data_IF_750479436054
#
_entry.id   IF_750479436054
#
_cell.length_a   1.000
_cell.length_b   1.000
_cell.length_c   1.000
_cell.angle_alpha   90.00
_cell.angle_beta   90.00
_cell.angle_gamma   90.00
#
_symmetry.space_group_name_H-M   'P 1'
#
loop_
_entity.id
_entity.type
_entity.pdbx_description
1 polymer ?
#
# COMPACT_ATOMS: atom_id res chain seq x y z
N UNK A 1 -56.14 37.63 41.39
CA UNK A 1 -54.52 38.38 42.03
C UNK A 1 -53.65 37.69 40.98
N UNK A 2 -53.12 38.38 40.15
CA UNK A 2 -51.75 37.96 39.10
C UNK A 2 -51.90 36.65 37.66
N UNK A 3 -52.43 36.73 37.03
CA UNK A 3 -51.89 36.04 35.87
C UNK A 3 -50.43 36.68 35.54
N UNK A 4 -49.38 35.47 35.80
CA UNK A 4 -48.07 35.65 35.12
C UNK A 4 -47.86 34.73 34.40
N UNK A 5 -47.16 35.09 32.86
CA UNK A 5 -47.55 34.18 32.00
C UNK A 5 -45.71 34.06 32.06
N UNK A 6 -45.37 32.64 31.85
CA UNK A 6 -43.64 32.27 31.36
C UNK A 6 -43.47 32.53 29.98
N UNK A 7 -43.11 33.16 29.71
CA UNK A 7 -42.12 33.34 28.52
C UNK A 7 -41.18 32.23 28.24
N UNK A 8 -41.28 31.12 27.22
CA UNK A 8 -40.14 30.44 27.26
C UNK A 8 -39.32 31.39 25.88
N UNK A 9 -37.78 31.69 26.33
CA UNK A 9 -36.80 31.96 25.35
C UNK A 9 -36.24 30.77 25.00
N UNK A 10 -36.68 30.76 23.80
CA UNK A 10 -36.28 28.99 22.98
C UNK A 10 -34.65 30.53 22.26
N UNK A 11 -33.65 29.08 23.05
CA UNK A 11 -32.25 30.33 22.40
C UNK A 11 -32.40 29.00 21.11
N UNK A 12 -31.99 29.22 19.91
CA UNK A 12 -31.69 28.57 18.88
C UNK A 12 -30.12 28.39 19.01
N UNK A 13 -29.57 27.75 19.14
CA UNK A 13 -28.25 27.36 18.74
C UNK A 13 -27.88 26.56 17.46
N UNK A 14 -27.42 28.02 16.78
CA UNK A 14 -27.04 27.97 15.44
C UNK A 14 -26.18 27.25 15.38
N UNK A 15 -25.82 25.75 15.36
CA UNK A 15 -24.65 25.16 14.94
C UNK A 15 -23.34 26.23 13.79
N UNK A 16 -22.38 26.21 14.18
CA UNK A 16 -21.85 26.59 12.78
C UNK A 16 -21.69 25.08 11.30
N UNK A 17 -22.49 25.57 10.41
CA UNK A 17 -22.56 24.77 9.31
C UNK A 17 -20.88 25.11 8.94
N UNK A 18 -20.28 24.00 9.42
CA UNK A 18 -18.42 24.06 8.92
C UNK A 18 -18.93 23.24 7.30
N UNK A 19 -19.08 24.09 6.48
CA UNK A 19 -19.02 24.16 4.78
C UNK A 19 -17.04 23.69 4.95
N UNK A 20 -16.91 22.64 4.57
CA UNK A 20 -15.96 21.97 4.19
C UNK A 20 -15.47 22.79 2.72
N UNK A 21 -14.84 23.77 3.37
CA UNK A 21 -14.26 24.44 1.47
C UNK A 21 -13.73 22.89 1.08
N UNK A 22 -13.73 22.84 0.05
CA UNK A 22 -13.08 22.01 -1.47
C UNK A 22 -11.71 23.26 -1.56
N UNK A 23 -10.53 23.28 -1.07
CA UNK A 23 -9.57 24.34 -1.94
C UNK A 23 -9.83 23.48 -3.49
N UNK A 24 -10.20 24.15 -3.82
CA UNK A 24 -10.18 24.56 -5.24
C UNK A 24 -8.86 25.53 -5.80
N UNK A 25 -7.94 25.24 -5.79
CA UNK A 25 -6.75 26.11 -7.04
C UNK A 25 -6.50 25.98 -8.44
N UNK A 26 -6.76 27.11 -8.61
CA UNK A 26 -6.28 26.87 -10.01
C UNK A 26 -4.74 27.88 -10.35
N UNK A 27 -3.98 26.74 -10.89
CA UNK A 27 -2.32 26.80 -11.10
C UNK A 27 -2.05 27.18 -12.43
N UNK A 28 -1.36 28.65 -13.04
CA UNK A 28 -1.13 28.67 -14.33
C UNK A 28 0.22 27.82 -14.57
N UNK A 29 -0.07 27.73 -16.28
CA UNK A 29 0.84 26.73 -16.51
C UNK A 29 1.82 27.35 -17.54
N UNK A 30 3.05 27.84 -17.59
CA UNK A 30 3.52 28.13 -18.59
C UNK A 30 4.05 27.46 -20.08
N UNK A 31 3.74 28.16 -20.96
CA UNK A 31 3.44 27.77 -22.58
C UNK A 31 4.68 26.43 -23.18
N UNK A 32 6.03 26.42 -22.38
CA UNK A 32 7.24 25.90 -22.20
C UNK A 32 7.26 24.62 -20.87
N UNK A 33 6.59 24.86 -19.72
CA UNK A 33 6.02 24.16 -19.08
C UNK A 33 5.57 22.78 -18.96
N UNK A 34 6.11 21.77 -18.48
CA UNK A 34 6.03 19.78 -19.01
C UNK A 34 5.57 19.71 -17.54
N UNK A 35 4.64 19.25 -17.47
CA UNK A 35 4.48 18.21 -15.85
C UNK A 35 4.48 16.86 -15.73
N UNK A 36 5.20 15.70 -15.05
CA UNK A 36 5.20 15.10 -14.37
C UNK A 36 4.15 14.65 -13.26
N UNK A 37 3.47 13.48 -12.53
CA UNK A 37 2.63 13.10 -11.60
C UNK A 37 3.65 12.35 -10.66
N UNK A 38 3.21 11.94 -9.17
CA UNK A 38 3.66 10.73 -8.40
C UNK A 38 2.91 9.32 -8.86
N UNK A 39 2.25 9.36 -10.21
CA UNK A 39 1.57 8.18 -10.32
C UNK A 39 2.55 7.38 -11.57
N UNK A 40 3.27 6.49 -10.87
CA UNK A 40 3.97 5.42 -10.98
C UNK A 40 3.76 4.27 -12.48
N UNK A 41 2.36 4.27 -12.68
CA UNK A 41 1.86 3.73 -13.98
C UNK A 41 1.78 4.24 -14.78
N UNK A 42 1.93 5.62 -14.69
CA UNK A 42 1.47 6.69 -15.85
C UNK A 42 2.99 7.26 -16.50
N UNK A 43 3.82 6.49 -16.08
CA UNK A 43 5.14 6.76 -16.24
C UNK A 43 5.52 7.40 -18.42
N UNK A 44 5.20 6.14 -18.91
CA UNK A 44 4.94 6.61 -20.49
C UNK A 44 3.74 7.60 -21.38
N UNK A 45 3.35 7.52 -20.24
CA UNK A 45 2.16 8.91 -20.55
C UNK A 45 2.78 10.44 -20.45
N UNK A 46 3.97 10.68 -19.52
CA UNK A 46 4.20 11.79 -19.08
C UNK A 46 5.27 12.01 -20.07
N UNK A 47 5.56 13.50 -19.45
CA UNK A 47 5.22 14.29 -19.42
C UNK A 47 3.68 14.16 -20.04
N UNK A 48 2.70 15.07 -19.19
CA UNK A 48 1.34 15.41 -19.19
C UNK A 48 1.18 15.97 -20.37
N UNK A 49 0.28 15.32 -21.70
CA UNK A 49 -0.01 16.36 -22.79
C UNK A 49 -1.16 16.28 -22.98
N UNK A 50 -1.97 17.81 -23.91
CA UNK A 50 -3.30 18.18 -24.08
C UNK A 50 -3.80 18.01 -22.47
N UNK A 51 -5.02 17.47 -22.73
CA UNK A 51 -6.03 18.04 -21.37
C UNK A 51 -5.83 16.13 -20.59
N UNK A 52 -5.40 15.99 -19.49
CA UNK A 52 -5.27 14.89 -18.62
C UNK A 52 -5.57 15.03 -17.36
N UNK A 53 -6.42 14.23 -16.46
CA UNK A 53 -7.09 14.22 -15.26
C UNK A 53 -6.36 13.21 -14.28
N UNK A 54 -6.69 12.81 -13.35
CA UNK A 54 -6.22 11.61 -12.51
C UNK A 54 -6.56 12.05 -11.13
N UNK A 55 -7.46 11.09 -9.99
CA UNK A 55 -7.37 11.82 -8.65
C UNK A 55 -6.80 10.57 -7.96
N UNK A 56 -6.14 10.93 -7.18
CA UNK A 56 -5.04 10.08 -5.88
C UNK A 56 -6.53 9.43 -5.20
N UNK A 57 -7.36 10.08 -5.19
CA UNK A 57 -8.75 9.63 -3.48
C UNK A 57 -9.50 8.16 -4.54
N UNK A 58 -9.26 7.99 -5.65
CA UNK A 58 -10.41 7.11 -6.25
C UNK A 58 -10.27 6.79 -7.74
N UNK A 59 -8.99 6.81 -8.05
CA UNK A 59 -8.44 6.42 -9.55
C UNK A 59 -7.93 5.26 -9.06
N UNK A 60 -7.76 4.01 -10.14
CA UNK A 60 -7.45 2.89 -10.03
C UNK A 60 -5.20 3.05 -10.23
N UNK A 61 -4.63 2.22 -9.75
CA UNK A 61 -3.30 2.64 -10.30
C UNK A 61 -2.31 1.00 -10.01
N UNK A 62 -1.97 0.39 -10.61
CA UNK A 62 -1.65 -0.70 -10.46
C UNK A 62 -0.10 -0.94 -9.52
N UNK A 63 0.41 0.65 -9.25
CA UNK A 63 1.58 0.74 -8.90
C UNK A 63 1.55 1.84 -7.39
N UNK A 64 3.04 2.17 -7.06
CA UNK A 64 3.13 2.80 -6.18
C UNK A 64 2.53 4.49 -6.12
N UNK A 65 1.88 5.50 -5.55
CA UNK A 65 1.40 6.42 -6.02
C UNK A 65 2.15 7.34 -4.49
N UNK A 66 2.49 8.59 -5.32
CA UNK A 66 2.80 9.58 -4.40
C UNK A 66 1.79 11.08 -5.13
N UNK A 67 1.08 12.21 -4.15
CA UNK A 67 0.76 13.01 -3.90
C UNK A 67 1.94 14.02 -4.31
N UNK A 68 1.85 14.43 -5.36
CA UNK A 68 2.88 14.76 -6.11
C UNK A 68 2.66 15.21 -7.55
N UNK A 69 2.72 16.58 -7.61
CA UNK A 69 3.01 16.57 -9.29
C UNK A 69 4.68 17.98 -9.61
N UNK A 70 4.96 17.60 -10.63
CA UNK A 70 6.79 18.10 -10.40
C UNK A 70 7.22 19.04 -11.93
N UNK A 71 6.97 20.10 -12.56
CA UNK A 71 7.34 20.56 -13.42
C UNK A 71 8.61 20.59 -14.10
N UNK A 72 8.87 20.72 -15.71
CA UNK A 72 10.37 21.05 -16.09
C UNK A 72 10.72 22.35 -15.67
N UNK A 73 10.39 23.50 -15.23
CA UNK A 73 11.05 25.00 -14.78
C UNK A 73 10.76 24.62 -13.25
N UNK A 74 11.04 23.83 -12.16
CA UNK A 74 11.35 23.59 -11.10
C UNK A 74 10.24 24.55 -9.71
N UNK A 75 9.14 23.98 -10.57
CA UNK A 75 7.62 23.64 -9.32
C UNK A 75 7.27 22.48 -8.91
N UNK A 76 6.85 22.41 -7.92
CA UNK A 76 6.19 20.93 -7.23
C UNK A 76 4.82 21.73 -6.90
N UNK A 77 3.72 20.64 -6.84
CA UNK A 77 2.77 20.49 -6.21
C UNK A 77 2.51 19.55 -5.53
N UNK A 78 1.86 19.72 -3.90
CA UNK A 78 2.15 18.66 -3.10
C UNK A 78 1.00 18.74 -2.02
N UNK A 79 0.35 17.25 -1.78
CA UNK A 79 -0.58 17.62 -0.39
C UNK A 79 -0.86 16.32 0.37
N UNK A 80 -0.79 16.29 1.72
CA UNK A 80 -0.74 15.10 2.15
C UNK A 80 -1.71 14.08 2.16
N UNK A 81 -3.19 14.58 1.81
CA UNK A 81 -4.14 14.42 1.71
C UNK A 81 -4.30 14.21 0.09
N UNK A 82 -5.01 12.91 -0.34
CA UNK A 82 -5.35 12.25 -1.48
C UNK A 82 -5.73 13.63 -2.30
N UNK A 83 -5.90 14.10 -3.93
CA UNK A 83 -6.41 15.00 -4.17
C UNK A 83 -6.71 14.59 -5.98
N UNK A 84 -7.59 15.09 -6.68
CA UNK A 84 -7.85 14.84 -8.13
C UNK A 84 -7.09 16.38 -8.14
N UNK A 85 -6.68 16.49 -9.50
CA UNK A 85 -6.22 17.49 -10.63
C UNK A 85 -6.59 17.37 -12.42
N UNK A 86 -6.72 17.99 -12.52
CA UNK A 86 -6.33 18.07 -14.27
C UNK A 86 -5.66 19.66 -14.44
N UNK A 87 -4.97 18.53 -15.33
CA UNK A 87 -3.29 19.66 -16.06
C UNK A 87 -4.01 19.98 -17.35
N UNK A 88 -4.23 20.79 -18.20
CA UNK A 88 -4.19 21.54 -19.80
C UNK A 88 -3.08 22.00 -19.70
N UNK A 89 -3.16 22.91 -21.05
CA UNK A 89 -2.15 23.30 -21.59
C UNK A 89 -1.80 24.75 -21.04
N UNK A 90 -2.53 25.44 -20.33
CA UNK A 90 -3.02 26.23 -19.48
C UNK A 90 -3.01 26.88 -18.09
N UNK A 91 -3.42 25.75 -17.56
CA UNK A 91 -3.81 25.79 -16.36
C UNK A 91 -3.62 24.34 -15.57
N UNK A 92 -3.55 23.92 -14.45
CA UNK A 92 -3.44 22.97 -13.53
C UNK A 92 -4.66 23.33 -12.96
N UNK A 93 -6.05 22.88 -12.57
CA UNK A 93 -7.25 22.97 -11.75
C UNK A 93 -6.72 21.92 -10.51
N UNK A 94 -6.88 22.10 -9.09
CA UNK A 94 -6.76 20.79 -8.28
C UNK A 94 -8.20 21.12 -7.35
N UNK A 95 -8.67 19.52 -6.68
CA UNK A 95 -9.25 19.50 -6.04
C UNK A 95 -9.42 18.77 -5.26
N UNK A 96 -9.57 19.29 -3.36
CA UNK A 96 -9.31 18.05 -2.49
C UNK A 96 -9.60 18.71 -1.31
N UNK A 97 -9.64 18.14 -0.06
CA UNK A 97 -9.55 18.47 1.02
C UNK A 97 -8.88 19.04 1.80
N UNK A 98 -7.28 18.60 1.52
CA UNK A 98 -6.25 18.43 2.27
C UNK A 98 -5.73 20.26 1.73
N UNK A 99 -4.15 20.83 2.43
CA UNK A 99 -3.49 21.81 1.75
C UNK A 99 -2.85 21.33 0.84
N UNK A 100 -2.93 22.49 -0.11
CA UNK A 100 -1.94 22.43 -1.42
C UNK A 100 -0.60 23.12 -1.15
N UNK A 101 0.66 22.69 -1.14
CA UNK A 101 1.79 23.26 -1.10
C UNK A 101 2.07 23.18 -2.56
N UNK A 102 2.53 24.48 -3.13
CA UNK A 102 2.25 24.97 -4.46
C UNK A 102 4.19 25.90 -4.26
N UNK A 103 4.94 25.17 -4.60
CA UNK A 103 5.81 26.12 -4.89
C UNK A 103 7.30 25.77 -5.66
N UNK A 104 7.83 27.03 -6.28
CA UNK A 104 9.18 27.23 -7.26
C UNK A 104 10.26 27.19 -6.42
N UNK A 105 11.15 25.47 -6.88
CA UNK A 105 11.94 25.45 -6.01
C UNK A 105 13.29 25.21 -6.94
N UNK A 106 13.93 25.84 -8.03
CA UNK A 106 15.18 25.93 -8.43
C UNK A 106 14.49 26.13 -9.82
N UNK A 107 14.95 25.95 -10.54
CA UNK A 107 14.87 26.32 -12.62
C UNK A 107 14.53 24.28 -13.10
N UNK A 108 14.53 23.70 -12.85
CA UNK A 108 14.72 22.55 -13.50
C UNK A 108 13.80 21.60 -12.47
N UNK A 109 13.33 20.63 -13.33
CA UNK A 109 12.97 19.03 -12.62
C UNK A 109 13.29 18.17 -11.66
N UNK A 110 14.56 18.40 -11.66
CA UNK A 110 15.03 17.55 -10.30
C UNK A 110 15.34 18.41 -9.12
N UNK A 111 15.69 19.53 -9.57
CA UNK A 111 15.35 20.84 -8.46
C UNK A 111 14.15 20.91 -7.40
N UNK A 112 13.09 20.94 -8.68
CA UNK A 112 11.71 20.63 -7.96
C UNK A 112 11.54 19.08 -7.16
N UNK A 113 11.67 17.90 -7.44
CA UNK A 113 11.45 17.10 -7.13
C UNK A 113 12.31 16.95 -5.64
N UNK A 114 14.06 17.06 -5.70
CA UNK A 114 14.82 16.99 -4.60
C UNK A 114 13.43 18.24 -3.66
N UNK A 115 13.61 19.20 -4.02
CA UNK A 115 12.86 20.06 -2.97
C UNK A 115 11.43 19.37 -2.20
N UNK A 116 10.74 18.99 -2.88
CA UNK A 116 9.69 18.26 -2.68
C UNK A 116 10.26 16.97 -2.07
N UNK A 117 10.68 16.11 -2.59
CA UNK A 117 11.24 15.16 -1.23
C UNK A 117 12.09 15.79 0.14
N UNK A 118 12.23 16.27 0.07
CA UNK A 118 13.23 16.75 1.06
C UNK A 118 12.61 17.35 2.13
N UNK A 119 11.59 17.74 1.64
CA UNK A 119 9.83 18.90 2.39
C UNK A 119 8.99 17.50 3.15
N UNK A 120 9.06 16.91 2.26
CA UNK A 120 7.28 16.11 2.31
C UNK A 120 7.54 14.70 2.51
N UNK A 121 8.21 13.81 2.05
CA UNK A 121 8.87 12.54 1.85
C UNK A 121 10.09 12.23 1.54
N UNK A 122 11.22 12.63 3.00
CA UNK A 122 12.91 12.67 3.13
C UNK A 122 12.98 11.62 2.84
N UNK A 123 14.42 10.89 2.41
CA UNK A 123 15.02 10.12 2.42
C UNK A 123 15.28 9.40 3.79
N UNK A 124 14.76 8.37 4.27
CA UNK A 124 15.13 8.07 5.67
C UNK A 124 16.42 7.68 6.06
N UNK A 125 17.09 7.69 5.22
CA UNK A 125 18.67 7.20 5.30
C UNK A 125 18.51 5.80 5.24
N UNK A 126 17.94 4.97 4.89
CA UNK A 126 17.85 3.66 5.06
C UNK A 126 17.05 2.85 3.70
N UNK A 127 18.19 2.32 3.09
CA UNK A 127 17.68 1.38 2.00
C UNK A 127 17.43 0.21 2.00
N UNK A 128 16.45 -0.79 1.42
CA UNK A 128 16.20 -2.06 1.49
C UNK A 128 17.57 -2.89 1.39
N UNK A 129 17.23 -4.31 2.07
CA UNK A 129 18.98 -4.89 1.85
C UNK A 129 19.79 -4.86 0.71
N UNK A 130 20.75 -4.53 0.78
CA UNK A 130 21.40 -4.42 -0.82
C UNK A 130 21.50 -5.81 -1.69
N UNK A 131 21.14 -7.00 -1.21
CA UNK A 131 21.31 -7.88 -1.72
C UNK A 131 20.00 -7.52 -2.80
N UNK A 132 19.45 -7.07 -2.97
CA UNK A 132 17.57 -6.98 -4.02
C UNK A 132 18.35 -6.23 -5.12
N UNK A 133 19.33 -5.06 -4.87
CA UNK A 133 19.98 -4.30 -6.10
C UNK A 133 21.15 -5.08 -6.77
N UNK A 134 21.72 -6.11 -5.65
CA UNK A 134 23.28 -6.44 -6.09
C UNK A 134 22.96 -8.08 -6.69
N UNK A 135 22.06 -8.71 -6.15
CA UNK A 135 21.73 -10.20 -6.36
C UNK A 135 20.45 -10.32 -7.52
N UNK A 136 20.21 -11.11 -8.51
CA UNK A 136 18.93 -11.37 -8.91
C UNK A 136 18.14 -11.83 -8.14
N UNK A 137 16.96 -11.43 -8.66
CA UNK A 137 15.56 -11.97 -7.81
C UNK A 137 15.07 -12.94 -8.26
N UNK A 138 14.23 -14.27 -7.84
CA UNK A 138 13.82 -14.92 -8.25
C UNK A 138 12.43 -15.34 -7.96
N UNK A 139 11.28 -15.24 -8.83
CA UNK A 139 10.01 -15.45 -8.64
C UNK A 139 9.39 -16.74 -8.74
N UNK A 140 8.47 -17.85 -7.93
CA UNK A 140 7.77 -19.09 -8.71
C UNK A 140 7.02 -19.09 -9.03
N UNK A 141 6.14 -17.89 -9.40
CA UNK A 141 5.09 -17.55 -10.09
C UNK A 141 5.07 -17.97 -11.64
N UNK A 142 6.03 -17.82 -12.41
CA UNK A 142 6.26 -17.79 -14.03
C UNK A 142 6.53 -19.30 -13.72
N UNK A 143 7.47 -19.89 -12.80
CA UNK A 143 7.70 -21.42 -12.87
C UNK A 143 6.29 -22.71 -12.62
N UNK A 144 5.80 -22.54 -11.23
CA UNK A 144 4.91 -22.89 -10.41
C UNK A 144 3.22 -22.58 -10.41
N UNK A 145 3.00 -20.93 -10.54
CA UNK A 145 2.01 -20.37 -10.49
C UNK A 145 1.41 -20.74 -8.66
N UNK A 146 0.43 -21.74 -9.15
CA UNK A 146 -0.77 -22.27 -7.85
C UNK A 146 -0.14 -23.53 -7.60
N UNK A 147 0.72 -24.09 -7.76
CA UNK A 147 1.15 -25.42 -7.54
C UNK A 147 2.37 -25.48 -6.43
N UNK A 148 2.33 -24.06 -5.72
CA UNK A 148 3.58 -23.95 -4.52
C UNK A 148 3.72 -25.25 -3.90
N UNK A 149 4.99 -25.73 -3.83
CA UNK A 149 5.11 -26.96 -3.37
C UNK A 149 6.84 -27.23 -2.93
N UNK A 150 7.25 -27.60 -2.02
CA UNK A 150 8.11 -27.89 -1.37
C UNK A 150 9.63 -28.80 -2.42
N UNK A 151 8.99 -29.71 -2.83
CA UNK A 151 9.65 -30.40 -3.96
C UNK A 151 10.11 -29.36 -5.24
N UNK A 152 9.38 -28.70 -5.59
CA UNK A 152 9.30 -27.84 -7.09
C UNK A 152 9.83 -27.26 -6.82
N UNK A 153 9.73 -25.81 -5.48
CA UNK A 153 10.98 -24.70 -4.88
C UNK A 153 12.14 -25.25 -4.79
N UNK A 154 12.77 -26.59 -4.30
CA UNK A 154 13.72 -27.46 -4.11
C UNK A 154 14.60 -27.29 -5.94
N UNK A 155 13.93 -27.87 -6.31
CA UNK A 155 13.90 -28.24 -7.97
C UNK A 155 14.63 -27.02 -8.37
N UNK A 156 13.47 -26.29 -8.61
CA UNK A 156 13.51 -24.22 -9.17
C UNK A 156 14.79 -23.51 -8.65
N UNK A 157 15.45 -23.66 -7.23
CA UNK A 157 16.43 -23.23 -7.12
C UNK A 157 17.66 -24.22 -7.34
N UNK A 158 17.70 -25.84 -7.39
CA UNK A 158 18.89 -26.22 -8.25
C UNK A 158 19.36 -25.83 -9.52
N UNK A 159 17.72 -25.84 -10.21
CA UNK A 159 18.02 -25.26 -11.87
C UNK A 159 18.25 -23.99 -11.91
N UNK A 160 18.49 -23.02 -11.59
CA UNK A 160 18.93 -22.26 -11.83
C UNK A 160 20.57 -22.21 -11.35
N UNK A 161 21.06 -22.82 -10.60
CA UNK A 161 22.32 -23.20 -10.03
C UNK A 161 22.71 -23.77 -10.98
N UNK A 162 22.56 -24.97 -11.53
CA UNK A 162 22.71 -26.08 -12.73
C UNK A 162 22.90 -25.52 -13.26
N UNK A 163 22.36 -24.18 -14.29
CA UNK A 163 22.54 -23.56 -15.21
C UNK A 163 23.49 -22.32 -15.30
N UNK A 164 23.84 -22.40 -14.19
CA UNK A 164 25.30 -21.32 -14.09
C UNK A 164 24.44 -19.68 -13.58
N UNK A 165 23.07 -19.72 -13.34
CA UNK A 165 22.99 -18.34 -12.41
C UNK A 165 23.32 -18.27 -11.28
N UNK A 166 23.99 -17.29 -10.72
CA UNK A 166 24.23 -17.00 -8.91
C UNK A 166 23.00 -17.18 -8.15
N UNK A 167 23.26 -17.44 -7.15
CA UNK A 167 22.49 -17.86 -5.83
C UNK A 167 21.81 -15.99 -6.05
N UNK A 168 20.54 -15.52 -5.12
CA UNK A 168 20.26 -14.17 -5.17
C UNK A 168 18.97 -14.17 -4.07
N UNK A 169 18.03 -13.26 -4.31
CA UNK A 169 16.60 -13.60 -3.64
C UNK A 169 15.84 -14.61 -4.36
N UNK A 170 15.20 -15.39 -3.52
CA UNK A 170 13.92 -16.62 -3.80
C UNK A 170 12.69 -15.87 -3.28
N UNK A 171 11.45 -15.69 -4.40
CA UNK A 171 10.42 -15.14 -3.65
C UNK A 171 9.71 -16.72 -4.02
N UNK A 172 8.91 -17.15 -2.92
CA UNK A 172 7.88 -18.33 -2.93
C UNK A 172 7.13 -17.60 -2.74
N UNK A 173 6.03 -17.37 -3.95
CA UNK A 173 4.99 -16.56 -4.40
C UNK A 173 3.54 -17.19 -4.12
N UNK A 174 2.20 -16.97 -4.45
CA UNK A 174 1.21 -16.88 -3.87
C UNK A 174 0.78 -19.19 -3.89
N UNK A 175 -0.30 -18.97 -3.14
CA UNK A 175 -0.45 -19.75 -2.48
C UNK A 175 0.46 -21.47 -2.00
N UNK A 176 1.70 -20.58 -1.08
CA UNK A 176 2.13 -21.67 -0.34
C UNK A 176 1.83 -22.32 0.64
N UNK A 177 0.53 -20.96 1.07
CA UNK A 177 -0.37 -21.49 2.05
C UNK A 177 -1.82 -22.16 1.78
N UNK A 178 -2.58 -22.70 2.87
CA UNK A 178 -3.86 -23.42 2.98
C UNK A 178 -5.09 -22.07 2.31
N UNK A 179 -5.29 -21.32 2.51
CA UNK A 179 -5.90 -20.16 2.19
C UNK A 179 -5.50 -18.68 2.98
N UNK A 180 -6.20 -17.67 2.11
CA UNK A 180 -5.22 -16.71 2.42
C UNK A 180 -5.80 -16.40 3.35
N UNK A 181 -4.94 -15.51 4.38
CA UNK A 181 -5.51 -15.14 6.21
C UNK A 181 -4.64 -16.35 6.78
N UNK A 182 -4.69 -18.06 6.09
CA UNK A 182 -3.58 -18.73 6.90
C UNK A 182 -2.32 -18.98 7.19
N UNK A 183 -1.88 -17.96 7.60
CA UNK A 183 -0.26 -17.39 7.14
C UNK A 183 0.65 -18.47 7.95
N UNK A 184 0.81 -19.45 7.58
CA UNK A 184 1.72 -21.00 7.87
C UNK A 184 1.84 -21.70 6.27
N UNK A 185 2.63 -22.56 6.35
CA UNK A 185 2.81 -23.32 5.17
C UNK A 185 1.55 -24.48 5.30
N UNK A 186 1.25 -24.59 4.00
CA UNK A 186 0.46 -25.92 3.85
C UNK A 186 0.83 -27.18 4.33
N UNK A 187 0.76 -27.83 5.13
CA UNK A 187 1.36 -29.12 5.74
C UNK A 187 1.72 -30.39 4.68
N UNK A 188 0.59 -30.48 3.72
CA UNK A 188 0.11 -31.37 2.58
C UNK A 188 1.65 -31.19 1.82
N UNK A 189 1.78 -30.15 0.95
CA UNK A 189 2.43 -29.52 0.28
C UNK A 189 3.87 -28.95 0.95
N UNK A 190 4.67 -28.76 1.75
CA UNK A 190 5.66 -28.41 2.50
C UNK A 190 5.57 -29.16 3.69
N UNK A 191 6.09 -30.47 3.57
CA UNK A 191 6.18 -31.62 4.21
C UNK A 191 7.05 -31.42 5.69
N UNK A 192 8.14 -30.47 5.14
CA UNK A 192 9.52 -29.77 6.37
C UNK A 192 9.99 -28.96 5.53
N UNK A 193 8.98 -27.46 5.87
CA UNK A 193 9.16 -26.27 5.47
C UNK A 193 10.63 -25.92 5.99
N UNK A 194 10.52 -26.32 7.60
CA UNK A 194 12.04 -26.20 8.02
C UNK A 194 13.29 -26.85 7.20
N UNK A 195 13.21 -27.71 6.88
CA UNK A 195 14.37 -28.47 5.86
C UNK A 195 14.54 -27.98 4.08
N UNK A 196 13.78 -27.26 4.31
CA UNK A 196 13.91 -26.67 2.50
C UNK A 196 14.26 -25.37 2.67
N UNK A 197 13.69 -24.52 4.21
CA UNK A 197 14.75 -23.31 3.91
C UNK A 197 16.14 -23.35 4.00
N UNK A 198 16.31 -24.46 4.85
CA UNK A 198 17.92 -24.90 5.23
C UNK A 198 18.08 -25.13 4.39
N UNK A 199 18.01 -26.01 3.30
CA UNK A 199 18.32 -26.23 2.25
C UNK A 199 18.50 -24.99 1.17
N UNK A 200 17.35 -24.28 1.07
CA UNK A 200 17.72 -22.77 0.12
C UNK A 200 18.78 -21.88 0.69
N UNK A 201 18.81 -21.87 1.88
CA UNK A 201 20.14 -21.05 2.77
C UNK A 201 20.97 -21.72 2.40
N UNK A 202 21.34 -22.86 2.50
CA UNK A 202 23.06 -23.95 2.13
C UNK A 202 23.05 -23.37 0.53
N UNK A 203 22.03 -23.21 -0.50
CA UNK A 203 22.50 -22.99 -1.34
C UNK A 203 22.74 -21.67 -1.67
N UNK A 204 22.97 -20.90 -0.43
CA UNK A 204 23.18 -19.43 -0.33
C UNK A 204 21.87 -18.49 -1.07
N UNK A 205 20.54 -18.95 -1.73
CA UNK A 205 19.42 -17.57 -1.58
C UNK A 205 18.78 -17.29 -0.45
N UNK A 206 18.85 -16.15 -0.11
CA UNK A 206 17.76 -15.73 0.69
C UNK A 206 16.40 -15.70 0.25
N UNK A 207 15.34 -15.95 1.43
CA UNK A 207 13.78 -16.48 0.53
C UNK A 207 13.11 -15.71 1.27
N UNK A 208 11.87 -15.09 0.65
CA UNK A 208 11.50 -14.29 0.61
C UNK A 208 9.35 -14.76 0.51
N UNK A 209 8.61 -14.67 1.52
CA UNK A 209 7.06 -15.22 0.80
C UNK A 209 5.87 -13.99 0.65
N UNK A 210 5.61 -14.58 -0.34
CA UNK A 210 4.11 -13.77 -0.82
C UNK A 210 2.80 -13.62 0.19
N UNK A 211 2.75 -12.55 0.84
CA UNK A 211 1.55 -11.96 1.72
C UNK A 211 0.74 -11.10 1.05
N UNK A 212 -0.53 -11.20 1.48
CA UNK A 212 -1.64 -9.69 1.12
C UNK A 212 -2.14 -9.42 2.57
N UNK A 213 -3.31 -8.75 2.28
CA UNK A 213 -4.06 -7.97 3.82
C UNK A 213 -5.18 -8.75 3.89
N UNK A 214 -5.77 -9.65 2.87
CA UNK A 214 -6.63 -10.55 2.94
C UNK A 214 -6.76 -11.84 3.66
N UNK A 215 -8.18 -12.29 4.15
CA UNK A 215 -8.64 -13.47 4.85
C UNK A 215 -9.95 -13.90 3.64
N UNK A 216 -9.59 -15.47 3.78
CA UNK A 216 -10.65 -16.06 3.30
C UNK A 216 -12.27 -16.45 3.93
N UNK A 217 -13.33 -15.96 3.52
CA UNK A 217 -14.43 -15.86 4.62
C UNK A 217 -14.77 -17.26 5.40
N UNK A 218 -14.12 -18.59 4.27
CA UNK A 218 -15.03 -20.07 4.90
C UNK A 218 -13.70 -20.74 5.83
N UNK A 219 -12.42 -19.78 6.56
CA UNK A 219 -10.94 -20.14 6.74
C UNK A 219 -11.33 -20.09 8.60
N UNK A 220 -10.52 -20.84 9.18
CA UNK A 220 -10.58 -20.51 10.62
C UNK A 220 -10.29 -19.52 11.05
N UNK A 221 -9.56 -18.77 10.25
CA UNK A 221 -8.62 -17.28 11.11
C UNK A 221 -9.99 -16.31 10.71
N UNK A 222 -10.66 -16.52 9.82
CA UNK A 222 -12.00 -15.50 9.58
C UNK A 222 -13.15 -15.79 10.47
N UNK A 223 -13.09 -16.29 11.09
CA UNK A 223 -14.48 -16.83 12.14
C UNK A 223 -13.25 -16.42 13.34
N UNK A 224 -11.95 -16.65 13.85
CA UNK A 224 -11.33 -16.19 14.76
C UNK A 224 -11.32 -14.37 14.54
N UNK A 225 -10.83 -14.21 13.39
CA UNK A 225 -10.73 -12.47 13.87
C UNK A 225 -11.86 -11.60 13.66
N UNK A 226 -13.17 -11.97 13.10
CA UNK A 226 -14.29 -11.45 13.01
C UNK A 226 -15.35 -10.80 13.87
N UNK A 227 -14.81 -11.38 14.85
CA UNK A 227 -15.05 -11.26 16.53
C UNK A 227 -13.94 -10.47 17.24
N UNK A 228 -15.10 -10.00 18.39
CA UNK A 228 -13.99 -9.76 19.81
C UNK A 228 -13.26 -10.94 20.43
N UNK A 229 -12.28 -10.69 20.75
CA UNK A 229 -11.57 -9.12 21.05
C UNK A 229 -11.16 -8.87 19.74
N UNK A 230 -11.21 -9.19 18.68
CA UNK A 230 -9.93 -8.84 17.53
C UNK A 230 -10.83 -8.02 16.71
N UNK A 231 -12.21 -8.05 16.45
CA UNK A 231 -12.78 -7.38 15.47
C UNK A 231 -12.02 -6.82 14.32
N UNK A 232 -11.14 -7.46 13.53
CA UNK A 232 -9.96 -7.20 12.90
C UNK A 232 -10.36 -7.05 11.43
N UNK A 233 -11.47 -6.83 10.90
CA UNK A 233 -11.81 -6.54 9.45
C UNK A 233 -12.42 -5.04 9.37
N UNK A 234 -11.79 -4.73 7.69
CA UNK A 234 -12.48 -3.48 7.56
C UNK A 234 -13.90 -4.00 7.71
N UNK A 235 -14.91 -2.33 7.29
CA UNK A 235 -16.47 -2.87 7.72
C UNK A 235 -16.98 -2.34 6.23
N UNK A 236 -18.45 -3.30 5.93
CA UNK A 236 -19.49 -2.18 4.74
C UNK A 236 -19.49 -1.11 5.47
N UNK A 237 -19.67 0.43 5.09
CA UNK A 237 -20.29 1.68 4.94
C UNK A 237 -21.02 1.89 5.80
N UNK A 238 -21.63 1.71 6.90
CA UNK A 238 -22.89 1.99 7.66
C UNK A 238 -23.36 0.44 7.92
N UNK A 239 -23.04 -0.28 8.01
CA UNK A 239 -22.99 -1.89 8.68
C UNK A 239 -21.89 -1.77 9.47
N UNK A 240 -22.05 -3.02 10.12
CA UNK A 240 -21.45 -3.84 11.23
C UNK A 240 -20.58 -5.12 10.88
N UNK A 241 -20.67 -5.57 9.34
CA UNK A 241 -20.43 -6.60 8.84
C UNK A 241 -18.87 -6.62 8.52
N UNK A 242 -18.07 -7.48 8.17
CA UNK A 242 -16.54 -7.24 7.31
C UNK A 242 -17.08 -6.89 5.95
N UNK A 243 -15.97 -5.98 5.33
CA UNK A 243 -16.10 -5.36 4.45
C UNK A 243 -15.71 -7.23 3.06
N UNK A 244 -16.47 -7.57 1.96
CA UNK A 244 -16.08 -8.16 1.05
C UNK A 244 -15.60 -7.44 -0.55
N UNK A 245 -14.22 -8.10 -0.12
CA UNK A 245 -13.68 -7.51 -1.45
C UNK A 245 -13.14 -8.50 -2.68
N UNK A 246 -13.99 -7.97 -4.01
CA UNK A 246 -13.31 -8.72 -5.31
C UNK A 246 -11.80 -8.41 -5.27
N UNK A 247 -11.01 -9.50 -5.73
CA UNK A 247 -9.67 -9.59 -5.97
C UNK A 247 -9.29 -10.37 -7.56
N UNK A 248 -7.73 -10.27 -7.46
CA UNK A 248 -7.56 -11.69 -8.62
C UNK A 248 -7.77 -13.07 -8.21
N UNK A 249 -7.87 -13.35 -7.10
CA UNK A 249 -8.02 -14.71 -6.60
C UNK A 249 -9.17 -14.91 -5.65
N UNK A 250 -9.99 -14.23 -6.10
CA UNK A 250 -11.56 -14.06 -5.48
C UNK A 250 -12.28 -13.41 -5.06
N UNK A 251 -13.18 -13.36 -3.77
CA UNK A 251 -13.90 -12.76 -2.88
C UNK A 251 -13.02 -12.76 -1.55
N UNK A 252 -12.67 -11.69 -0.67
CA UNK A 252 -12.02 -12.34 0.75
C UNK A 252 -12.37 -10.99 1.55
N UNK A 253 -12.15 -10.83 3.00
CA UNK A 253 -12.28 -9.75 3.89
C UNK A 253 -11.08 -9.01 4.19
N UNK A 254 -10.95 -7.84 4.62
CA UNK A 254 -9.60 -7.32 4.35
C UNK A 254 -9.38 -6.99 5.63
N UNK A 255 -7.83 -7.12 6.59
CA UNK A 255 -7.62 -6.62 7.44
C UNK A 255 -7.87 -5.63 7.66
N UNK A 256 -8.08 -5.04 8.92
CA UNK A 256 -7.98 -3.25 9.12
C UNK A 256 -6.84 -2.92 9.70
N UNK A 257 -5.83 -2.18 9.35
CA UNK A 257 -4.60 -1.88 9.82
C UNK A 257 -4.70 -0.79 10.69
N UNK A 258 -5.73 -0.27 10.68
CA UNK A 258 -6.10 1.50 11.58
C UNK A 258 -6.22 0.26 13.11
N UNK A 259 -6.58 -0.95 13.20
CA UNK A 259 -7.31 -1.42 14.11
C UNK A 259 -5.95 -2.43 14.97
N UNK A 260 -5.27 -1.97 16.21
CA UNK A 260 -3.86 -2.51 16.74
C UNK A 260 -3.85 -3.85 17.08
N UNK A 261 -5.08 -4.55 17.14
CA UNK A 261 -5.04 -6.02 17.60
C UNK A 261 -4.82 -6.31 16.25
N UNK A 262 -5.44 -6.28 14.92
CA UNK A 262 -5.53 -6.89 13.44
C UNK A 262 -3.86 -6.52 13.22
N UNK A 263 -3.47 -5.18 13.30
CA UNK A 263 -1.68 -5.11 12.77
C UNK A 263 -1.12 -5.90 13.52
N UNK A 264 -1.40 -5.98 14.86
CA UNK A 264 -0.59 -7.10 15.58
C UNK A 264 -0.37 -8.31 15.45
N UNK A 265 -1.52 -8.72 15.03
CA UNK A 265 -1.84 -10.51 15.02
C UNK A 265 -1.59 -10.79 13.36
N UNK A 266 -1.42 -9.35 12.64
CA UNK A 266 -0.84 -10.23 11.31
C UNK A 266 0.76 -9.79 11.23
N UNK A 267 1.30 -8.98 12.05
CA UNK A 267 2.95 -9.17 12.40
C UNK A 267 3.17 -10.14 13.25
N UNK A 268 2.68 -10.76 14.18
CA UNK A 268 3.00 -11.60 14.77
C UNK A 268 3.10 -12.94 14.08
N UNK A 269 1.95 -12.87 12.76
CA UNK A 269 1.88 -14.54 11.67
C UNK A 269 3.45 -14.22 10.87
N UNK A 270 4.20 -13.06 10.74
CA UNK A 270 4.86 -12.66 9.82
C UNK A 270 6.09 -12.81 10.55
N UNK A 271 6.42 -12.84 11.67
CA UNK A 271 7.55 -13.18 12.52
C UNK A 271 7.62 -14.67 13.43
N UNK A 272 6.47 -14.80 13.28
CA UNK A 272 6.58 -16.78 13.68
C UNK A 272 6.91 -17.58 12.16
N UNK A 273 6.87 -17.32 11.02
CA UNK A 273 7.76 -17.37 9.77
C UNK A 273 8.78 -16.90 9.86
N UNK A 274 9.35 -15.84 10.01
CA UNK A 274 10.59 -15.84 10.68
C UNK A 274 11.45 -16.72 11.75
N UNK A 275 10.89 -16.97 12.31
CA UNK A 275 10.97 -17.58 13.88
C UNK A 275 11.11 -19.18 14.10
N UNK A 276 10.24 -19.39 13.20
CA UNK A 276 10.28 -20.59 12.91
C UNK A 276 10.67 -21.48 11.38
N UNK A 277 10.65 -20.81 10.77
CA UNK A 277 11.21 -21.31 9.09
C UNK A 277 12.56 -20.56 8.75
N UNK A 278 12.80 -19.53 9.27
CA UNK A 278 13.89 -18.63 8.74
C UNK A 278 13.50 -18.03 7.56
N UNK A 279 12.60 -17.49 7.61
CA UNK A 279 11.81 -16.53 6.64
C UNK A 279 12.76 -15.17 6.63
N UNK A 280 13.13 -14.51 5.14
CA UNK A 280 14.14 -13.57 5.38
C UNK A 280 13.58 -12.30 4.95
N UNK A 281 11.96 -12.26 4.79
CA UNK A 281 11.31 -11.19 4.57
C UNK A 281 10.17 -11.59 3.57
N UNK A 282 9.43 -10.38 2.95
CA UNK A 282 8.16 -10.72 2.71
C UNK A 282 7.56 -9.86 1.56
N UNK A 283 7.18 -10.47 0.33
CA UNK A 283 6.63 -9.39 -0.78
C UNK A 283 4.87 -9.52 -0.18
N UNK A 284 4.79 -8.36 -0.05
CA UNK A 284 3.43 -7.82 0.33
C UNK A 284 2.41 -6.66 -0.65
N UNK A 285 1.95 -7.62 -0.95
CA UNK A 285 0.91 -7.60 -2.32
C UNK A 285 -0.38 -7.13 -1.78
N UNK A 286 -1.34 -6.80 -2.91
CA UNK A 286 -2.55 -6.19 -2.82
C UNK A 286 -2.80 -4.74 -1.93
N UNK A 287 -1.86 -3.95 -1.60
CA UNK A 287 -1.58 -2.53 -1.30
C UNK A 287 -2.61 -1.37 -2.14
N UNK A 288 -2.96 -1.88 -2.41
CA UNK A 288 -3.99 -1.05 -4.04
C UNK A 288 -5.17 0.09 -3.30
N UNK A 289 -5.20 0.63 -3.03
CA UNK A 289 -6.22 1.44 -2.14
C UNK A 289 -7.64 1.02 -3.02
N UNK A 290 -7.63 0.36 -4.00
CA UNK A 290 -9.22 0.22 -4.45
C UNK A 290 -9.89 -0.98 -3.65
N UNK A 291 -8.93 -1.52 -2.78
CA UNK A 291 -9.53 -2.68 -2.25
C UNK A 291 -10.03 -1.76 -0.65
N UNK A 292 -9.93 -0.94 -0.49
CA UNK A 292 -10.00 0.12 0.62
C UNK A 292 -11.00 0.97 0.77
N UNK A 293 -11.70 1.25 -0.38
CA UNK A 293 -12.68 2.07 -0.92
C UNK A 293 -13.85 1.85 -0.07
N UNK A 294 -14.81 2.57 -0.08
CA UNK A 294 -16.27 2.80 0.69
C UNK A 294 -16.29 1.87 2.10
N UNK A 295 -15.49 2.16 2.64
CA UNK A 295 -15.67 0.72 3.86
C UNK A 295 -15.26 1.80 5.72
N UNK A 296 -15.33 1.27 6.36
CA UNK A 296 -15.43 1.98 7.26
C UNK A 296 -14.11 1.04 8.21
N UNK A 297 -13.29 1.54 8.94
CA UNK A 297 -12.24 1.69 9.12
C UNK A 297 -12.55 1.69 11.65
N UNK A 298 -11.83 1.16 12.10
CA UNK A 298 -11.64 1.17 13.10
C UNK A 298 -11.02 2.42 13.87
N UNK A 299 -10.60 3.48 12.45
CA UNK A 299 -10.23 4.69 13.14
C UNK A 299 -10.95 5.24 12.06
N UNK A 300 -11.58 5.68 12.66
CA UNK A 300 -13.03 6.76 11.66
C UNK A 300 -12.15 7.70 10.63
N UNK A 301 -11.22 8.07 11.45
CA UNK A 301 -10.56 9.33 10.62
C UNK A 301 -10.09 8.88 9.58
N UNK A 302 -9.47 7.83 9.46
CA UNK A 302 -8.44 7.18 8.00
C UNK A 302 -9.27 7.32 6.35
N UNK A 303 -8.68 7.39 5.72
CA UNK A 303 -8.97 7.33 4.47
C UNK A 303 -8.42 5.72 3.48
N UNK A 304 -8.91 5.26 2.35
CA UNK A 304 -8.35 3.90 2.11
C UNK A 304 -7.04 4.23 1.72
N UNK A 305 -6.64 5.64 1.52
CA UNK A 305 -4.83 6.11 0.93
C UNK A 305 -4.38 5.97 2.55
N UNK A 306 -4.79 6.02 3.81
CA UNK A 306 -3.96 5.88 4.90
C UNK A 306 -3.91 4.09 5.28
N UNK A 307 -5.24 3.77 4.80
CA UNK A 307 -4.99 2.03 5.23
C UNK A 307 -3.96 1.45 4.20
N UNK A 308 -3.92 2.22 2.76
CA UNK A 308 -2.80 1.77 1.96
C UNK A 308 -1.26 1.90 2.54
N UNK A 309 -1.33 3.29 2.95
CA UNK A 309 -0.37 2.90 4.21
C UNK A 309 0.36 2.90 5.00
N UNK A 310 -0.47 2.34 5.99
CA UNK A 310 -0.24 1.50 6.86
C UNK A 310 0.09 0.01 7.07
N UNK A 311 -0.49 -0.50 5.40
CA UNK A 311 -0.04 -1.96 5.08
C UNK A 311 1.22 -1.83 4.35
N UNK A 312 1.59 -0.35 3.82
CA UNK A 312 3.34 -0.73 3.13
C UNK A 312 4.01 0.10 4.56
N UNK A 313 3.98 0.33 5.47
CA UNK A 313 4.99 0.69 6.76
C UNK A 313 4.74 -0.62 7.55
N UNK A 314 4.18 -1.92 7.52
CA UNK A 314 4.77 -3.50 7.50
C UNK A 314 5.58 -3.88 6.80
N UNK A 315 6.01 -3.35 5.75
CA UNK A 315 7.40 -4.20 5.15
C UNK A 315 8.67 -2.86 5.94
N UNK A 316 8.93 -2.02 6.61
CA UNK A 316 9.75 -1.50 6.99
C UNK A 316 10.48 -2.06 8.21
N UNK A 317 9.45 -2.84 8.91
CA UNK A 317 10.03 -4.21 9.59
C UNK A 317 11.01 -4.99 9.22
N UNK A 318 11.12 -5.10 7.85
CA UNK A 318 11.77 -6.57 6.99
C UNK A 318 12.97 -5.66 6.39
N UNK A 319 14.09 -6.33 6.14
CA UNK A 319 15.48 -5.28 5.06
C UNK A 319 14.95 -6.05 3.74
N UNK A 320 14.11 -7.28 3.77
CA UNK A 320 14.03 -7.93 2.74
C UNK A 320 12.55 -7.56 2.41
N UNK A 321 11.72 -7.10 1.96
CA UNK A 321 10.60 -6.13 1.61
C UNK A 321 10.29 -5.95 0.01
N UNK A 322 9.28 -6.45 -0.50
CA UNK A 322 8.57 -5.69 -1.89
C UNK A 322 7.16 -5.28 -2.04
N UNK A 323 7.10 -4.49 -2.69
CA UNK A 323 5.30 -3.99 -2.75
C UNK A 323 5.29 -3.52 -3.97
N UNK A 324 4.17 -4.14 -4.64
CA UNK A 324 3.23 -3.63 -5.88
C UNK A 324 3.12 -2.94 -6.20
N UNK A 325 2.34 -2.45 -5.27
CA UNK A 325 1.62 -0.58 -4.92
C UNK A 325 1.17 -0.26 -3.60
N UNK A 326 1.56 0.94 -2.95
CA UNK A 326 1.44 1.53 -1.74
C UNK A 326 1.25 3.10 -2.08
N UNK A 327 0.72 3.73 -0.93
CA UNK A 327 0.48 5.44 -0.91
C UNK A 327 1.74 5.93 0.30
N UNK A 328 2.16 6.88 -0.49
CA UNK A 328 2.86 7.56 0.01
C UNK A 328 4.07 7.69 0.67
N UNK A 329 4.62 6.35 -0.07
CA UNK A 329 5.84 5.98 0.80
C UNK A 329 7.43 5.95 0.27
N UNK A 330 6.98 7.13 -0.73
CA UNK A 330 8.24 7.86 -0.73
C UNK A 330 9.89 8.51 0.17
N UNK A 331 10.77 7.86 -0.51
CA UNK A 331 11.83 8.20 0.95
C UNK A 331 12.55 6.88 1.56
N UNK A 332 11.30 5.85 1.86
CA UNK A 332 11.38 5.23 2.65
C UNK A 332 12.00 3.35 1.96
N UNK A 333 12.37 2.96 2.84
CA UNK A 333 13.48 1.56 2.53
C UNK A 333 12.38 0.48 2.28
N UNK A 334 11.36 0.81 0.93
CA UNK A 334 10.84 -0.08 0.70
C UNK A 334 10.92 -0.60 -0.40
N UNK A 335 11.24 -1.96 -1.43
CA UNK A 335 12.00 -2.19 -2.49
C UNK A 335 10.33 -2.19 -3.65
#
# INVERSE_FOLDING_TARGET
MKFDRLLANLVFFLLPFTASLNAQDTIPVNSDEHWWSGVIHLGEQMPHTGTFSFDFSHSWSPNQLQPLLVSSQGRYIYSDQPFAYTISMKEIQLNGTGEFVIRKAGNTLKEAYLAASKSHFPFSGKIPDTIMFTKPQYNTWIELTHNQNQEDVLAYARSMLDNGLPAGVLMIDDTWQEDYGVWDFHPGRFPAPRAMMDSLHAMGFKVMLWVCPFVSPDSREYRLLKNRPYDAFIKEAGENEPKMVRWWNGVSAVLDFSNPAARKWFEERLGHLQETYGVDGFKLDAGDTEFYHNAAYFDSTLTANDHSRMFAEIGLKYPLNEYRACWQMGGQALA
#
